data_IF_526847103232
#
_entry.id   IF_526847103232
#
_cell.length_a   1.000
_cell.length_b   1.000
_cell.length_c   1.000
_cell.angle_alpha   90.00
_cell.angle_beta   90.00
_cell.angle_gamma   90.00
#
_symmetry.space_group_name_H-M   'P 1'
#
loop_
_entity.id
_entity.type
_entity.pdbx_description
1 polymer ?
#
# COMPACT_ATOMS: atom_id res chain seq x y z
N UNK A 1 -13.86 19.82 27.81
CA UNK A 1 -15.15 19.01 26.37
C UNK A 1 -14.17 18.85 25.57
N UNK A 2 -14.07 17.84 25.22
CA UNK A 2 -13.38 16.88 24.37
C UNK A 2 -14.81 17.03 22.86
N UNK A 3 -13.78 17.63 21.64
CA UNK A 3 -14.77 17.52 20.30
C UNK A 3 -13.63 16.49 19.63
N UNK A 4 -13.30 15.42 19.83
CA UNK A 4 -12.59 14.40 18.46
C UNK A 4 -13.95 13.81 17.77
N UNK A 5 -13.47 14.57 16.62
CA UNK A 5 -14.67 14.62 15.55
C UNK A 5 -14.75 13.01 15.26
N UNK A 6 -15.94 12.95 15.67
CA UNK A 6 -16.84 11.65 15.34
C UNK A 6 -17.37 11.73 14.36
N UNK A 7 -16.51 11.21 13.23
CA UNK A 7 -17.51 11.68 11.62
C UNK A 7 -15.95 11.39 10.44
N UNK A 8 -15.36 10.08 10.17
CA UNK A 8 -15.22 9.85 8.80
C UNK A 8 -14.99 8.41 8.70
N UNK A 9 -16.02 7.84 9.00
CA UNK A 9 -16.64 6.32 8.39
C UNK A 9 -18.34 6.09 8.49
N UNK A 10 -18.71 6.01 7.59
CA UNK A 10 -20.20 5.54 7.54
C UNK A 10 -20.70 4.15 8.14
N UNK A 11 -21.35 4.61 9.59
CA UNK A 11 -22.14 3.49 9.72
C UNK A 11 -22.79 2.66 9.48
N UNK A 12 -21.10 1.34 8.76
CA UNK A 12 -22.27 -0.04 8.21
C UNK A 12 -20.91 -0.94 7.96
N UNK A 13 -19.87 -0.25 7.48
CA UNK A 13 -18.68 -0.62 6.60
C UNK A 13 -17.47 -0.69 7.57
N UNK A 14 -16.73 -1.62 7.95
CA UNK A 14 -15.60 -1.57 8.97
C UNK A 14 -14.79 -0.84 7.92
N UNK A 15 -13.72 -0.20 8.95
CA UNK A 15 -12.80 0.42 7.99
C UNK A 15 -11.96 -0.82 6.81
N UNK A 16 -11.64 -1.32 7.75
CA UNK A 16 -11.46 -2.99 6.74
C UNK A 16 -11.56 -2.98 5.64
N UNK A 17 -12.97 -3.23 5.63
CA UNK A 17 -13.65 -3.69 4.23
C UNK A 17 -13.36 -2.35 3.07
N UNK A 18 -13.12 -1.18 3.64
CA UNK A 18 -13.29 0.16 2.87
C UNK A 18 -12.02 -0.03 2.68
N UNK A 19 -11.01 0.11 3.47
CA UNK A 19 -9.23 0.00 2.77
C UNK A 19 -9.02 -1.27 1.77
N UNK A 20 -9.29 -2.47 1.97
CA UNK A 20 -9.72 -3.50 1.10
C UNK A 20 -10.08 -3.41 -0.43
N UNK A 21 -11.11 -2.77 -0.22
CA UNK A 21 -11.92 -2.67 -1.60
C UNK A 21 -11.00 -1.26 -2.21
N UNK A 22 -10.80 -0.30 -1.60
CA UNK A 22 -9.64 0.78 -1.83
C UNK A 22 -7.98 -0.03 -2.43
N UNK A 23 -7.80 -0.31 -2.03
CA UNK A 23 -6.88 -1.35 -2.12
C UNK A 23 -6.59 -2.19 -3.39
N UNK A 24 -7.67 -3.09 -3.24
CA UNK A 24 -8.51 -3.98 -4.95
C UNK A 24 -8.50 -3.49 -5.77
N UNK A 25 -9.07 -2.26 -5.63
CA UNK A 25 -9.49 -1.64 -7.29
C UNK A 25 -8.11 -0.68 -7.67
N UNK A 26 -7.51 -0.03 -6.79
CA UNK A 26 -5.77 0.80 -7.54
C UNK A 26 -4.92 -0.09 -7.69
N UNK A 27 -4.81 -1.74 -7.30
CA UNK A 27 -3.98 -3.07 -7.84
C UNK A 27 -4.44 -3.42 -9.20
N UNK A 28 -5.65 -3.40 -9.29
CA UNK A 28 -6.77 -3.92 -10.42
C UNK A 28 -6.41 -2.47 -11.46
N UNK A 29 -6.27 -1.71 -11.20
CA UNK A 29 -5.94 -0.77 -12.30
C UNK A 29 -4.52 -0.98 -12.47
N UNK A 30 -3.39 -0.80 -11.64
CA UNK A 30 -2.23 -0.74 -12.18
C UNK A 30 -1.97 -1.70 -12.22
N UNK A 31 -2.28 -3.03 -12.67
CA UNK A 31 -1.94 -4.70 -12.88
C UNK A 31 -2.62 -4.47 -14.27
N UNK A 32 -2.79 -3.39 -15.13
CA UNK A 32 -3.81 -3.43 -16.11
C UNK A 32 -1.89 -3.11 -17.35
N UNK A 33 -1.05 -2.07 -16.53
CA UNK A 33 0.40 -3.01 -17.35
C UNK A 33 1.30 -1.50 -17.19
N UNK A 34 0.83 -0.64 -16.20
CA UNK A 34 1.62 0.78 -16.77
C UNK A 34 2.81 0.55 -14.70
N UNK A 35 4.17 1.01 -15.23
CA UNK A 35 4.78 1.56 -14.44
C UNK A 35 4.44 2.71 -13.66
N UNK A 36 4.15 2.86 -11.96
CA UNK A 36 4.15 3.94 -11.47
C UNK A 36 4.91 4.74 -11.47
N UNK A 37 4.78 6.01 -11.63
CA UNK A 37 5.26 7.08 -10.85
C UNK A 37 6.18 7.39 -9.46
N UNK A 38 7.35 7.98 -9.29
CA UNK A 38 7.73 7.92 -8.05
C UNK A 38 6.80 8.21 -6.71
N UNK A 39 6.34 9.59 -7.19
CA UNK A 39 5.03 10.12 -6.18
C UNK A 39 4.17 9.14 -5.81
N UNK A 40 3.35 8.72 -6.85
CA UNK A 40 2.06 7.70 -6.60
C UNK A 40 2.54 6.61 -5.89
N UNK A 41 4.02 5.69 -5.87
CA UNK A 41 4.47 5.03 -5.72
C UNK A 41 4.66 4.52 -3.89
N UNK A 42 4.79 6.04 -3.78
CA UNK A 42 5.46 6.82 -2.30
C UNK A 42 3.30 6.29 -1.62
N UNK A 43 2.63 6.73 -2.29
CA UNK A 43 1.65 7.16 -1.84
C UNK A 43 0.92 5.94 -1.91
N UNK A 44 1.22 4.78 -2.61
CA UNK A 44 0.65 3.27 -2.86
C UNK A 44 1.02 2.22 -1.74
N UNK A 45 2.04 2.75 -1.15
CA UNK A 45 2.69 1.73 0.09
C UNK A 45 1.72 1.34 0.65
N UNK A 46 0.81 2.19 1.53
CA UNK A 46 0.13 1.31 2.54
C UNK A 46 -1.01 0.28 1.97
N UNK A 47 -1.60 1.06 0.84
CA UNK A 47 -2.65 -0.01 0.58
C UNK A 47 -2.86 -1.12 -0.05
N UNK A 48 -1.41 -1.15 -0.75
CA UNK A 48 -0.70 -2.22 -0.96
C UNK A 48 -0.50 -3.26 0.28
N UNK A 49 0.03 -2.73 1.07
CA UNK A 49 0.22 -4.01 2.60
C UNK A 49 -1.22 -4.18 3.21
N UNK A 50 -2.62 -3.43 2.82
CA UNK A 50 -4.13 -3.58 3.08
C UNK A 50 -4.35 -4.19 2.24
N UNK A 51 -4.08 -4.41 1.30
CA UNK A 51 -4.48 -5.37 0.50
C UNK A 51 -4.42 -7.40 1.08
N UNK A 52 -5.47 -7.85 0.57
CA UNK A 52 -5.19 -9.34 0.93
C UNK A 52 -4.74 -10.09 -0.29
N UNK A 53 -3.62 -10.39 -0.15
CA UNK A 53 -2.86 -11.49 -0.85
C UNK A 53 -1.59 -11.04 -1.55
N UNK A 54 -0.65 -10.90 -2.41
CA UNK A 54 0.34 -10.91 -3.16
C UNK A 54 -0.12 -9.56 -3.91
N UNK A 55 0.72 -8.50 -3.69
CA UNK A 55 0.59 -7.41 -4.76
C UNK A 55 2.06 -6.79 -5.43
N UNK A 56 1.93 -6.96 -7.15
CA UNK A 56 3.31 -6.33 -7.73
C UNK A 56 3.22 -5.07 -8.22
N UNK A 57 4.10 -3.70 -8.06
CA UNK A 57 3.93 -2.91 -8.77
C UNK A 57 5.54 -2.77 -9.94
N UNK A 58 5.12 -2.43 -10.66
CA UNK A 58 6.71 -1.76 -11.35
C UNK A 58 6.70 0.31 -10.81
N UNK A 59 8.25 0.26 -10.79
CA UNK A 59 8.04 1.49 -10.65
C UNK A 59 8.72 2.41 -11.47
N UNK A 60 8.78 3.47 -11.76
CA UNK A 60 9.85 4.50 -12.79
C UNK A 60 10.64 5.16 -11.99
N UNK A 61 10.83 5.45 -10.97
CA UNK A 61 11.79 5.46 -10.32
C UNK A 61 11.88 5.24 -8.62
N UNK A 62 13.27 4.82 -8.27
CA UNK A 62 12.76 4.49 -6.43
C UNK A 62 13.41 5.70 -6.04
N UNK A 63 12.90 6.14 -4.92
CA UNK A 63 13.07 7.20 -4.23
C UNK A 63 13.52 7.21 -2.47
N UNK A 64 14.01 7.69 -1.85
CA UNK A 64 14.27 7.98 -0.68
C UNK A 64 13.42 7.70 0.33
N UNK A 65 12.12 8.13 -0.03
CA UNK A 65 11.07 8.16 0.91
C UNK A 65 10.17 7.09 0.24
N UNK A 66 10.65 6.30 -1.28
CA UNK A 66 9.84 5.00 -1.48
C UNK A 66 10.38 3.93 -0.44
N UNK A 67 11.52 3.80 -0.19
CA UNK A 67 12.54 2.88 0.57
C UNK A 67 12.12 2.84 2.26
N UNK A 68 12.40 4.05 2.44
CA UNK A 68 11.33 4.37 3.90
C UNK A 68 10.47 4.26 4.37
N UNK A 69 9.24 4.43 3.19
CA UNK A 69 7.83 4.30 3.22
C UNK A 69 7.76 2.62 2.94
N UNK A 70 8.13 1.60 2.30
CA UNK A 70 8.17 0.68 2.47
C UNK A 70 8.79 -0.24 3.39
N UNK A 71 9.87 0.55 4.02
CA UNK A 71 10.57 -0.24 5.89
C UNK A 71 9.80 -0.06 7.16
N UNK A 72 8.85 1.66 6.73
CA UNK A 72 8.19 1.83 8.28
C UNK A 72 6.77 0.83 7.69
N UNK A 73 6.61 0.61 6.63
CA UNK A 73 4.86 -0.26 6.46
C UNK A 73 4.92 -1.12 6.90
N UNK A 74 6.13 -2.04 6.22
CA UNK A 74 6.72 -3.38 6.97
C UNK A 74 6.29 -3.83 8.19
N UNK A 75 7.22 -2.80 9.04
CA UNK A 75 7.53 -2.68 10.63
C UNK A 75 5.99 -2.67 11.43
N UNK A 76 5.34 -1.36 11.07
CA UNK A 76 4.23 -1.18 11.97
C UNK A 76 3.03 -2.27 11.12
N UNK A 77 2.80 -2.47 10.34
CA UNK A 77 2.43 -3.50 9.62
C UNK A 77 2.48 -4.43 9.33
N UNK A 78 3.74 -5.52 9.62
CA UNK A 78 4.02 -7.05 9.58
C UNK A 78 3.56 -7.22 8.52
N UNK A 79 3.47 -6.81 7.74
CA UNK A 79 3.90 -7.20 6.16
C UNK A 79 4.96 -7.51 5.28
N UNK A 80 5.37 -8.27 4.45
CA UNK A 80 6.23 -9.18 3.23
C UNK A 80 6.18 -7.84 2.45
N UNK A 81 7.27 -7.29 2.61
CA UNK A 81 7.88 -6.35 1.46
C UNK A 81 9.11 -6.76 0.93
N UNK A 82 9.09 -6.58 -0.45
CA UNK A 82 10.46 -6.78 -1.17
C UNK A 82 10.54 -5.47 -2.36
N UNK A 83 11.38 -4.41 -1.73
CA UNK A 83 11.97 -3.53 -3.07
C UNK A 83 13.10 -3.99 -3.56
N UNK A 84 13.00 -4.09 -5.13
CA UNK A 84 13.92 -5.00 -6.19
C UNK A 84 14.26 -4.03 -6.99
N UNK A 85 15.78 -3.22 -6.84
CA UNK A 85 15.68 -1.69 -7.24
C UNK A 85 16.45 -2.06 -8.73
N UNK A 86 16.82 -1.60 -9.65
CA UNK A 86 17.12 -1.64 -10.84
C UNK A 86 18.14 -0.75 -11.41
N UNK A 87 19.20 -1.34 -12.17
CA UNK A 87 20.29 -0.35 -12.70
C UNK A 87 20.34 1.53 -12.71
N UNK A 88 18.70 1.47 -13.73
CA UNK A 88 18.33 2.44 -13.97
C UNK A 88 17.50 3.65 -13.04
N UNK A 89 17.38 3.12 -11.65
CA UNK A 89 16.81 3.94 -10.83
C UNK A 89 15.48 3.46 -11.02
N UNK A 90 14.68 2.75 -11.99
CA UNK A 90 13.30 1.84 -11.69
C UNK A 90 13.35 0.67 -10.64
N UNK A 91 12.56 0.39 -9.88
CA UNK A 91 12.05 -0.77 -9.46
C UNK A 91 11.06 -1.49 -9.29
N UNK A 92 10.89 -2.52 -8.42
CA UNK A 92 9.83 -3.64 -9.03
C UNK A 92 9.59 -3.53 -7.21
N UNK A 93 8.31 -3.66 -6.85
CA UNK A 93 7.35 -3.47 -5.23
C UNK A 93 7.21 -4.94 -5.43
N UNK A 94 7.06 -5.72 -4.06
CA UNK A 94 6.21 -7.32 -4.12
C UNK A 94 6.28 -6.73 -2.77
N UNK A 95 4.72 -7.01 -2.63
CA UNK A 95 3.60 -7.02 -1.31
C UNK A 95 3.35 -8.24 -0.77
N UNK A 96 3.46 -8.61 0.12
CA UNK A 96 2.33 -9.91 0.76
C UNK A 96 1.50 -8.82 2.09
N UNK A 97 0.24 -8.33 1.27
CA UNK A 97 -0.35 -7.81 1.68
C UNK A 97 -1.11 -8.90 2.96
N UNK A 98 -1.20 -8.55 4.04
CA UNK A 98 -2.28 -9.77 5.36
C UNK A 98 -3.75 -9.48 5.27
N UNK A 99 -4.01 -8.44 4.93
CA UNK A 99 -5.59 -8.23 5.25
C UNK A 99 -6.05 -7.62 6.38
N UNK A 100 -7.03 -6.33 6.65
CA UNK A 100 -6.64 -5.65 8.15
C UNK A 100 -7.13 -6.65 9.64
N UNK A 101 -7.65 -8.02 8.79
CA UNK A 101 -7.83 -9.25 9.85
C UNK A 101 -7.20 -9.73 10.96
N UNK A 102 -5.91 -9.67 10.16
CA UNK A 102 -4.66 -9.83 11.39
C UNK A 102 -3.67 -9.39 12.05
N UNK A 103 -4.89 -7.78 12.37
CA UNK A 103 -4.60 -6.88 13.35
C UNK A 103 -5.35 -7.05 14.49
N UNK A 104 -6.19 -8.49 14.74
CA UNK A 104 -6.78 -7.91 15.95
C UNK A 104 -6.11 -8.81 17.08
#
# INVERSE_FOLDING_TARGET
ARVGADSLGERGKPAETVGQEAARKLVSELSTGMAVDSHVSDMLVPYLALAEGDSVIGITKVTSHLETNVWVAGNILGTEMRLDIFPDERGKLSVRGRGLASFS
#
